data_IF_466119927130
#
_entry.id   IF_466119927130
#
_cell.length_a   1.000
_cell.length_b   1.000
_cell.length_c   1.000
_cell.angle_alpha   90.00
_cell.angle_beta   90.00
_cell.angle_gamma   90.00
#
_symmetry.space_group_name_H-M   'P 1'
#
loop_
_entity.id
_entity.type
_entity.pdbx_description
1 polymer ?
#
# COMPACT_ATOMS: atom_id res chain seq x y z
N UNK A 1 65.42 60.12 7.93
CA UNK A 1 63.67 61.17 7.94
C UNK A 1 63.45 61.71 6.97
N UNK A 2 62.26 62.33 6.58
CA UNK A 2 60.74 61.91 6.51
C UNK A 2 60.42 61.58 5.00
N UNK A 3 59.02 61.19 5.41
CA UNK A 3 58.19 60.95 3.99
C UNK A 3 58.05 59.89 3.26
N UNK A 4 56.99 59.37 3.40
CA UNK A 4 55.46 59.98 3.26
C UNK A 4 54.41 58.90 4.17
N UNK A 5 53.90 59.07 5.38
CA UNK A 5 52.92 58.36 5.82
C UNK A 5 51.42 58.57 5.14
N UNK A 6 51.32 57.74 4.45
CA UNK A 6 50.54 56.68 3.93
C UNK A 6 49.42 58.03 3.79
N UNK A 7 48.81 59.00 3.20
CA UNK A 7 47.83 59.74 2.82
C UNK A 7 47.54 59.16 1.76
N UNK A 8 46.05 58.56 1.67
CA UNK A 8 45.59 57.69 0.39
C UNK A 8 44.91 58.97 -0.30
N UNK A 9 44.75 59.10 -1.76
CA UNK A 9 44.47 59.94 -2.12
C UNK A 9 42.76 59.98 -2.32
N UNK A 10 41.66 61.10 -2.08
CA UNK A 10 40.78 61.05 -2.15
C UNK A 10 39.78 59.80 -2.39
N UNK A 11 40.25 59.35 -3.93
CA UNK A 11 40.38 58.79 -5.06
C UNK A 11 40.02 57.11 -4.38
N UNK A 12 41.36 57.12 -3.93
CA UNK A 12 41.59 55.65 -3.08
C UNK A 12 40.36 55.31 -1.80
N UNK A 13 39.80 56.40 -0.89
CA UNK A 13 39.77 56.26 -0.07
C UNK A 13 38.37 55.88 -0.48
N UNK A 14 37.74 56.93 -1.07
CA UNK A 14 36.35 56.21 -1.83
C UNK A 14 36.34 54.44 -2.43
N UNK A 15 37.21 54.67 -2.95
CA UNK A 15 37.33 53.22 -3.69
C UNK A 15 37.17 52.42 -2.49
N UNK A 16 38.25 51.92 -1.83
CA UNK A 16 38.66 51.50 0.07
C UNK A 16 37.09 51.30 0.66
N UNK A 17 35.98 52.43 0.36
CA UNK A 17 34.61 52.59 1.31
C UNK A 17 33.79 51.65 0.71
N UNK A 18 33.70 51.94 -1.12
CA UNK A 18 32.87 51.41 -1.61
C UNK A 18 33.22 49.65 -1.75
N UNK A 19 34.45 48.81 -1.53
CA UNK A 19 34.94 48.01 -1.71
C UNK A 19 34.36 47.14 -0.17
N UNK A 20 34.77 48.16 1.07
CA UNK A 20 33.87 47.53 2.64
C UNK A 20 32.44 47.40 2.68
N UNK A 21 31.69 48.15 1.87
CA UNK A 21 30.53 48.32 1.87
C UNK A 21 29.89 46.53 1.20
N UNK A 22 30.48 46.83 -0.30
CA UNK A 22 30.21 45.61 -1.13
C UNK A 22 30.65 44.33 -0.23
N UNK A 23 31.99 43.93 0.46
CA UNK A 23 31.98 42.91 1.16
C UNK A 23 30.88 42.76 2.55
N UNK A 24 30.62 43.75 3.36
CA UNK A 24 29.19 43.64 3.71
C UNK A 24 27.92 42.79 3.39
N UNK A 25 27.63 43.39 2.20
CA UNK A 25 26.61 43.34 1.46
C UNK A 25 26.88 41.68 1.06
N UNK A 26 28.25 40.95 0.68
CA UNK A 26 28.24 39.72 0.48
C UNK A 26 28.44 39.03 1.58
N UNK A 27 29.13 39.57 2.69
CA UNK A 27 28.48 38.36 3.88
C UNK A 27 27.31 38.63 4.62
N UNK A 28 26.59 39.38 4.22
CA UNK A 28 24.95 39.30 4.74
C UNK A 28 24.68 38.33 3.41
N UNK A 29 24.76 38.23 2.41
CA UNK A 29 24.18 37.46 1.09
C UNK A 29 24.44 35.65 1.44
N UNK A 30 25.89 35.99 1.49
CA UNK A 30 26.53 34.44 1.98
C UNK A 30 25.69 33.45 3.50
N UNK A 31 25.74 34.43 4.53
CA UNK A 31 25.00 34.12 5.56
C UNK A 31 23.47 33.82 5.54
N UNK A 32 22.51 34.82 4.81
CA UNK A 32 21.41 34.41 3.92
C UNK A 32 21.20 33.33 3.45
N UNK A 33 22.23 32.82 2.43
CA UNK A 33 22.11 31.25 1.46
C UNK A 33 22.53 30.58 2.52
N UNK A 34 23.61 30.19 3.37
CA UNK A 34 23.73 29.48 4.57
C UNK A 34 22.78 29.13 5.36
N UNK A 35 22.10 29.60 5.53
CA UNK A 35 20.73 29.51 6.00
C UNK A 35 19.52 28.94 5.57
N UNK A 36 19.08 29.44 4.41
CA UNK A 36 18.44 28.72 3.32
C UNK A 36 18.66 27.17 3.53
N UNK A 37 20.15 26.60 2.89
CA UNK A 37 20.57 25.68 2.81
C UNK A 37 20.42 25.01 3.94
N UNK A 38 20.81 25.75 5.32
CA UNK A 38 20.43 24.60 6.86
C UNK A 38 18.81 24.50 6.85
N UNK A 39 17.85 25.25 6.49
CA UNK A 39 16.81 24.97 6.51
C UNK A 39 16.09 23.58 5.20
N UNK A 40 16.80 24.09 4.25
CA UNK A 40 16.38 22.93 2.70
C UNK A 40 17.04 21.91 3.52
N UNK A 41 18.39 21.54 3.84
CA UNK A 41 18.83 20.35 4.73
C UNK A 41 18.16 19.67 5.21
N UNK A 42 17.35 20.40 6.50
CA UNK A 42 16.21 20.12 7.41
C UNK A 42 15.21 19.42 6.52
N UNK A 43 14.43 20.31 5.79
CA UNK A 43 13.36 19.92 5.14
C UNK A 43 13.53 18.42 4.53
N UNK A 44 14.68 18.05 3.72
CA UNK A 44 14.76 17.05 3.19
C UNK A 44 15.07 15.72 3.78
N UNK A 45 15.78 15.99 5.17
CA UNK A 45 15.61 15.19 5.75
C UNK A 45 14.90 14.72 6.16
N UNK A 46 13.61 15.85 6.57
CA UNK A 46 12.40 15.33 7.42
C UNK A 46 11.04 14.61 6.34
N UNK A 47 11.99 14.87 5.06
CA UNK A 47 11.09 14.18 4.15
C UNK A 47 11.33 12.59 4.10
N UNK A 48 12.44 12.47 3.51
CA UNK A 48 13.19 11.37 3.75
C UNK A 48 13.33 10.48 4.68
N UNK A 49 12.48 10.49 5.95
CA UNK A 49 12.32 10.24 7.20
C UNK A 49 10.91 9.76 6.77
N UNK A 50 9.75 10.64 6.82
CA UNK A 50 9.44 10.04 6.11
C UNK A 50 8.51 9.43 5.66
N UNK A 51 9.22 9.44 4.36
CA UNK A 51 9.31 8.12 3.01
C UNK A 51 9.47 6.92 3.61
N UNK A 52 10.76 7.06 4.17
CA UNK A 52 11.00 5.62 5.15
C UNK A 52 9.83 5.16 6.21
N UNK A 53 9.11 6.24 6.83
CA UNK A 53 8.04 4.94 8.07
C UNK A 53 6.85 5.02 6.89
N UNK A 54 6.76 5.93 5.72
CA UNK A 54 5.90 5.15 5.19
C UNK A 54 5.94 3.90 4.32
N UNK A 55 6.99 3.88 3.35
CA UNK A 55 7.35 2.77 3.34
C UNK A 55 7.34 1.25 4.52
N UNK A 56 8.01 1.51 5.36
CA UNK A 56 7.65 0.57 6.32
C UNK A 56 5.86 0.21 6.95
N UNK A 57 5.52 1.50 7.24
CA UNK A 57 4.01 1.04 6.75
C UNK A 57 3.35 0.52 5.81
N UNK A 58 4.02 0.42 4.81
CA UNK A 58 3.25 -0.09 3.45
C UNK A 58 3.79 -1.46 3.92
N UNK A 59 4.36 -1.91 3.70
CA UNK A 59 5.52 -3.20 4.22
C UNK A 59 4.92 -4.11 5.17
N UNK A 60 4.64 -3.73 6.06
CA UNK A 60 3.83 -3.58 7.51
C UNK A 60 2.20 -4.36 7.17
N UNK A 61 1.63 -2.76 6.23
CA UNK A 61 -0.11 -3.74 6.15
C UNK A 61 0.04 -4.65 5.07
N UNK A 62 0.74 -4.85 3.96
CA UNK A 62 0.52 -5.56 3.03
C UNK A 62 1.22 -7.23 3.30
N UNK A 63 2.07 -7.12 4.33
CA UNK A 63 2.34 -8.42 5.32
C UNK A 63 1.33 -8.91 6.32
N UNK A 64 0.57 -8.14 7.14
CA UNK A 64 -0.69 -8.16 7.68
C UNK A 64 -1.66 -8.75 6.80
N UNK A 65 -2.08 -7.96 5.44
CA UNK A 65 -2.90 -8.40 4.68
C UNK A 65 -2.57 -9.65 3.92
N UNK A 66 -1.49 -10.45 3.75
CA UNK A 66 -1.45 -11.47 3.38
C UNK A 66 -1.89 -12.43 4.29
N UNK A 67 -1.42 -12.20 5.26
CA UNK A 67 -1.29 -13.24 6.59
C UNK A 67 -3.02 -13.53 6.82
N UNK A 68 -3.82 -12.70 6.86
CA UNK A 68 -5.41 -12.14 7.03
C UNK A 68 -5.79 -13.05 5.92
N UNK A 69 -5.42 -13.11 4.63
CA UNK A 69 -5.99 -13.80 3.57
C UNK A 69 -5.88 -15.08 3.12
N UNK A 70 -4.02 -15.24 3.87
CA UNK A 70 -3.58 -17.02 4.07
C UNK A 70 -4.39 -17.79 5.18
N UNK A 71 -5.02 -17.03 6.39
CA UNK A 71 -5.63 -17.37 7.43
C UNK A 71 -7.03 -18.10 6.81
N UNK A 72 -7.80 -17.01 6.29
CA UNK A 72 -9.12 -16.95 5.87
C UNK A 72 -9.03 -18.35 4.80
N UNK A 73 -8.44 -17.87 3.47
CA UNK A 73 -8.00 -19.36 2.74
C UNK A 73 -7.95 -20.33 3.67
N UNK A 74 -6.94 -20.88 4.65
CA UNK A 74 -6.58 -21.89 5.51
C UNK A 74 -8.37 -22.07 5.90
N UNK A 75 -8.91 -21.45 7.00
CA UNK A 75 -9.57 -21.62 7.40
C UNK A 75 -11.41 -22.39 6.54
N UNK A 76 -11.71 -21.52 5.30
CA UNK A 76 -12.18 -21.80 4.59
C UNK A 76 -11.80 -23.57 3.65
N UNK A 77 -10.40 -23.65 3.24
CA UNK A 77 -9.70 -25.23 3.33
C UNK A 77 -10.39 -26.26 3.77
N UNK A 78 -9.90 -26.00 4.83
CA UNK A 78 -10.81 -26.77 6.27
C UNK A 78 -12.15 -27.01 6.24
N UNK A 79 -13.05 -26.08 6.11
CA UNK A 79 -14.13 -26.41 5.83
C UNK A 79 -14.99 -27.22 4.41
N UNK A 80 -13.98 -26.77 3.46
CA UNK A 80 -14.13 -27.33 1.76
C UNK A 80 -13.53 -28.69 1.90
N UNK A 81 -12.78 -29.48 2.60
CA UNK A 81 -12.59 -30.37 3.01
C UNK A 81 -13.38 -31.61 4.17
N UNK A 82 -14.06 -31.01 4.93
CA UNK A 82 -14.44 -31.54 6.08
C UNK A 82 -16.01 -31.88 4.57
N UNK A 83 -16.75 -31.19 4.11
CA UNK A 83 -17.74 -31.61 3.23
C UNK A 83 -17.15 -32.71 2.69
N UNK A 84 -15.69 -32.35 2.11
CA UNK A 84 -15.42 -33.50 0.35
C UNK A 84 -15.22 -34.51 0.97
N UNK A 85 -15.23 -35.05 2.23
CA UNK A 85 -14.87 -36.06 2.70
C UNK A 85 -15.74 -36.43 3.69
N UNK A 86 -17.29 -35.76 3.72
CA UNK A 86 -18.44 -36.16 3.98
C UNK A 86 -18.84 -36.97 2.82
N UNK A 87 -20.20 -37.93 3.24
CA UNK A 87 -21.18 -38.90 2.65
C UNK A 87 -21.99 -37.62 1.72
N UNK A 88 -21.64 -37.84 0.71
CA UNK A 88 -22.38 -37.25 -0.42
C UNK A 88 -24.04 -36.93 -0.10
N UNK A 89 -25.19 -37.47 0.63
CA UNK A 89 -26.34 -37.32 1.12
C UNK A 89 -26.17 -36.84 2.00
N UNK A 90 -25.28 -36.75 3.54
CA UNK A 90 -25.45 -35.99 4.49
C UNK A 90 -24.76 -34.85 4.60
N UNK A 91 -23.75 -34.60 3.58
CA UNK A 91 -23.78 -33.09 3.09
C UNK A 91 -24.23 -32.06 2.10
N UNK A 92 -25.17 -32.76 1.17
CA UNK A 92 -26.47 -32.01 0.66
C UNK A 92 -27.59 -31.66 1.79
N UNK A 93 -27.95 -32.65 3.20
CA UNK A 93 -29.12 -32.26 3.87
C UNK A 93 -28.40 -30.73 4.87
N UNK A 94 -26.67 -30.85 4.81
CA UNK A 94 -26.17 -29.67 5.08
C UNK A 94 -26.08 -28.45 4.09
N UNK A 95 -26.41 -28.70 3.22
CA UNK A 95 -25.97 -28.00 2.34
C UNK A 95 -27.29 -26.85 2.34
N UNK A 96 -28.42 -27.68 2.07
CA UNK A 96 -29.78 -27.48 1.99
C UNK A 96 -30.63 -26.17 3.09
N UNK A 97 -29.60 -26.56 4.20
CA UNK A 97 -29.69 -25.64 5.30
C UNK A 97 -28.96 -24.58 5.56
N UNK A 98 -27.89 -24.59 5.17
CA UNK A 98 -26.99 -23.05 4.41
C UNK A 98 -27.35 -21.97 3.61
N UNK A 99 -26.77 -21.02 4.26
CA UNK A 99 -27.36 -19.69 3.40
C UNK A 99 -26.16 -19.89 1.91
N UNK A 100 -27.29 -19.28 0.90
CA UNK A 100 -26.45 -19.37 -0.35
C UNK A 100 -25.42 -18.61 -0.49
N UNK A 101 -24.86 -17.68 0.17
CA UNK A 101 -23.70 -17.06 0.15
C UNK A 101 -22.51 -17.88 0.15
N UNK A 102 -22.80 -18.62 1.82
CA UNK A 102 -22.16 -19.82 1.94
C UNK A 102 -21.78 -21.17 1.35
N UNK A 103 -22.64 -21.38 0.51
CA UNK A 103 -22.31 -22.54 -0.31
C UNK A 103 -21.87 -22.14 -1.52
N UNK A 104 -22.12 -20.90 -1.78
CA UNK A 104 -21.47 -21.01 -3.05
C UNK A 104 -19.93 -20.71 -2.94
N UNK A 105 -19.17 -20.50 -1.73
CA UNK A 105 -17.94 -19.87 -1.29
C UNK A 105 -17.48 -21.52 -1.12
N UNK A 106 -18.23 -22.18 -0.30
CA UNK A 106 -17.76 -23.35 -0.21
C UNK A 106 -17.39 -24.68 -1.83
N UNK A 107 -18.78 -24.20 -2.60
CA UNK A 107 -18.32 -25.04 -3.83
C UNK A 107 -17.69 -24.90 -5.00
N UNK A 108 -17.19 -23.37 -4.68
CA UNK A 108 -16.42 -22.58 -5.46
C UNK A 108 -15.06 -23.04 -5.34
N UNK A 109 -14.35 -23.54 -4.20
CA UNK A 109 -13.55 -23.99 -3.96
C UNK A 109 -13.39 -25.42 -3.94
N UNK A 110 -14.12 -26.16 -3.86
CA UNK A 110 -14.55 -27.68 -3.98
C UNK A 110 -13.70 -27.97 -5.30
N UNK A 111 -13.73 -29.19 -5.26
CA UNK A 111 -13.53 -30.40 -6.76
C UNK A 111 -14.68 -30.76 -7.37
N UNK A 112 -14.97 -30.16 -8.36
CA UNK A 112 -16.19 -30.68 -9.44
C UNK A 112 -16.73 -31.67 -9.18
N UNK A 113 -15.56 -33.26 -9.76
CA UNK A 113 -15.91 -34.00 -9.14
C UNK A 113 -16.70 -34.37 -7.52
N UNK A 114 -16.49 -33.69 -6.19
CA UNK A 114 -16.57 -34.23 -5.07
C UNK A 114 -18.09 -33.09 -4.97
N UNK A 115 -18.48 -32.14 -6.19
CA UNK A 115 -19.22 -31.69 -5.98
C UNK A 115 -20.61 -32.17 -6.65
N UNK A 116 -20.18 -32.64 -7.75
CA UNK A 116 -21.40 -33.37 -8.47
C UNK A 116 -22.36 -34.06 -7.72
N UNK A 117 -21.30 -35.60 -6.78
CA UNK A 117 -22.46 -36.33 -6.22
C UNK A 117 -23.37 -35.52 -4.94
N UNK A 118 -22.72 -34.47 -4.47
CA UNK A 118 -23.41 -33.72 -3.73
C UNK A 118 -24.92 -33.07 -4.22
N UNK A 119 -24.91 -32.49 -5.57
CA UNK A 119 -25.84 -31.97 -5.93
C UNK A 119 -26.78 -32.73 -6.30
N UNK A 120 -26.51 -34.06 -6.77
CA UNK A 120 -27.52 -35.03 -7.31
C UNK A 120 -28.21 -35.75 -5.93
N UNK A 121 -27.58 -35.48 -4.85
CA UNK A 121 -28.23 -35.88 -3.37
C UNK A 121 -29.40 -34.75 -2.55
N UNK A 122 -28.90 -33.22 -3.15
CA UNK A 122 -30.18 -32.74 -3.16
C UNK A 122 -31.42 -32.06 -3.04
N UNK A 123 -32.08 -31.40 -3.01
CA UNK A 123 -33.38 -30.94 -2.77
C UNK A 123 -33.06 -30.44 -4.59
N UNK A 124 -34.07 -30.99 -5.93
CA UNK A 124 -34.04 -30.31 -7.20
C UNK A 124 -34.25 -28.52 -7.30
N UNK A 125 -34.61 -28.21 -6.32
CA UNK A 125 -34.87 -26.74 -6.22
C UNK A 125 -33.61 -26.15 -6.09
N UNK A 126 -33.21 -26.23 -4.70
CA UNK A 126 -32.43 -25.98 -4.00
C UNK A 126 -30.70 -26.02 -4.93
N UNK A 127 -30.84 -26.91 -5.48
CA UNK A 127 -29.45 -27.09 -6.71
C UNK A 127 -29.47 -26.54 -8.13
N UNK A 128 -30.48 -26.03 -7.87
CA UNK A 128 -31.09 -25.73 -9.57
C UNK A 128 -30.97 -23.96 -9.23
N UNK A 129 -31.04 -23.38 -7.46
CA UNK A 129 -31.02 -22.10 -7.28
C UNK A 129 -29.38 -21.91 -7.10
N UNK A 130 -28.51 -22.67 -6.27
CA UNK A 130 -26.91 -23.31 -6.56
C UNK A 130 -26.55 -22.62 -7.68
N UNK A 131 -26.58 -23.39 -9.04
CA UNK A 131 -26.13 -23.97 -9.74
C UNK A 131 -26.41 -22.41 -10.94
N UNK A 132 -27.76 -21.79 -10.83
CA UNK A 132 -27.23 -20.26 -11.53
C UNK A 132 -27.08 -19.61 -10.59
N UNK A 133 -26.68 -19.38 -9.58
CA UNK A 133 -25.87 -18.54 -8.82
C UNK A 133 -24.55 -18.16 -9.17
N UNK A 134 -24.27 -19.58 -9.18
CA UNK A 134 -22.77 -19.90 -9.54
C UNK A 134 -22.40 -19.36 -11.01
N UNK A 135 -23.33 -19.82 -12.08
CA UNK A 135 -23.35 -19.37 -13.10
C UNK A 135 -23.10 -17.60 -13.85
N UNK A 136 -24.25 -16.88 -12.82
CA UNK A 136 -24.19 -15.60 -12.27
C UNK A 136 -22.60 -15.04 -12.03
N UNK A 137 -22.58 -15.74 -11.05
CA UNK A 137 -21.19 -15.27 -9.94
C UNK A 137 -19.74 -15.23 -11.14
N UNK A 138 -19.92 -16.22 -12.13
CA UNK A 138 -18.80 -16.64 -13.47
C UNK A 138 -19.03 -15.77 -14.14
N UNK A 139 -19.87 -15.62 -14.34
CA UNK A 139 -20.54 -14.47 -15.88
C UNK A 139 -20.16 -12.82 -15.43
N UNK A 140 -19.85 -12.60 -14.08
CA UNK A 140 -19.50 -10.76 -13.67
C UNK A 140 -18.30 -11.14 -13.62
N UNK A 141 -17.55 -10.03 -14.18
CA UNK A 141 -15.73 -9.65 -14.17
C UNK A 141 -15.77 -9.84 -13.11
N UNK A 142 -14.71 -10.03 -12.57
CA UNK A 142 -14.42 -10.40 -11.13
C UNK A 142 -13.14 -9.15 -11.18
N UNK A 143 -14.25 -8.23 -10.77
CA UNK A 143 -13.46 -6.82 -10.22
C UNK A 143 -12.22 -6.98 -9.19
N UNK A 144 -11.46 -8.03 -9.25
CA UNK A 144 -10.06 -8.14 -8.51
C UNK A 144 -9.62 -6.43 -8.88
N UNK A 145 -9.38 -6.26 -7.73
CA UNK A 145 -8.86 -4.59 -7.33
C UNK A 145 -7.23 -4.64 -8.07
N UNK A 146 -7.20 -4.04 -9.66
CA UNK A 146 -5.95 -3.92 -9.82
C UNK A 146 -4.95 -3.47 -8.79
N UNK A 147 -4.56 -4.23 -7.81
CA UNK A 147 -3.51 -3.88 -7.22
C UNK A 147 -2.23 -2.47 -7.92
N UNK A 148 -2.26 -1.37 -7.36
CA UNK A 148 -1.61 -0.63 -8.62
C UNK A 148 -0.53 -1.12 -8.34
N UNK A 149 0.78 -0.22 -9.72
CA UNK A 149 1.80 -0.09 -9.45
C UNK A 149 2.70 0.61 -8.72
#
# INVERSE_FOLDING_TARGET
>A
MPSDAGVFSQTELEVLQKLQERRGTLDARERDIERREALQKAAENQIERKITEMKTLQSTIEGLLRQYNDQEDSKMRSLVKIYENMKPKDAAKIFEQLEMGIMLDVVERMKEQKVAPILAEMDPTKAKNLTSELAVRRQMPTTKPANGG
#
